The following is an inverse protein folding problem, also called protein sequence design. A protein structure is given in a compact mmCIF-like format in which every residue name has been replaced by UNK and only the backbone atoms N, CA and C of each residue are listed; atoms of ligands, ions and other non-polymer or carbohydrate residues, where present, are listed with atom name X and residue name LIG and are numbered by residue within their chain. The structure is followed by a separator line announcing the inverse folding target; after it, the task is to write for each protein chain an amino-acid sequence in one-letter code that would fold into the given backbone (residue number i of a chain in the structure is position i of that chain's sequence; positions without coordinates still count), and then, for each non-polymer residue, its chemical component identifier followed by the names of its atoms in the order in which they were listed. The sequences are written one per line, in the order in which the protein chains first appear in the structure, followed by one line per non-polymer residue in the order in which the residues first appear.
data_IF_322497248751
#
_entry.id   IF_322497248751
#
_cell.length_a   1.000
_cell.length_b   1.000
_cell.length_c   1.000
_cell.angle_alpha   90.00
_cell.angle_beta   90.00
_cell.angle_gamma   90.00
#
_symmetry.space_group_name_H-M   'P 1'
#
loop_
_entity.id
_entity.type
_entity.pdbx_description
1 polymer ?
#
# COMPACT_ATOMS: atom_id res chain seq x y z
N UNK A 1 18.32 10.20 -24.83
CA UNK A 1 16.81 10.13 -24.93
C UNK A 1 16.32 10.30 -23.88
N UNK A 2 15.59 11.20 -23.52
CA UNK A 2 15.24 12.53 -22.11
C UNK A 2 14.75 11.26 -21.42
N UNK A 3 14.99 10.59 -20.16
CA UNK A 3 13.70 9.99 -19.55
C UNK A 3 12.67 10.63 -18.70
N UNK A 4 11.68 10.47 -19.28
CA UNK A 4 10.58 11.62 -19.06
C UNK A 4 10.79 12.02 -17.47
N UNK A 5 10.26 13.36 -16.96
CA UNK A 5 10.21 13.53 -15.86
C UNK A 5 9.39 12.94 -14.63
N UNK A 6 8.67 12.07 -15.30
CA UNK A 6 7.45 10.62 -14.89
C UNK A 6 8.57 9.19 -14.57
N UNK A 7 9.62 9.42 -15.19
CA UNK A 7 10.06 8.00 -14.84
C UNK A 7 11.54 8.19 -14.21
N UNK A 8 12.08 9.18 -14.32
CA UNK A 8 12.74 9.94 -12.97
C UNK A 8 11.91 9.78 -11.44
N UNK A 9 10.96 10.26 -11.30
CA UNK A 9 9.77 10.31 -10.15
C UNK A 9 9.70 8.60 -9.68
N UNK A 10 9.67 7.50 -10.30
CA UNK A 10 9.41 6.78 -10.96
C UNK A 10 10.94 5.66 -10.07
N UNK A 11 12.20 6.20 -10.73
CA UNK A 11 13.49 5.34 -10.54
C UNK A 11 13.67 6.12 -9.08
N UNK A 12 13.29 7.53 -8.62
CA UNK A 12 13.68 7.74 -7.11
C UNK A 12 13.01 6.95 -6.45
N UNK A 13 11.54 7.00 -6.40
CA UNK A 13 10.42 6.12 -5.33
C UNK A 13 10.83 4.75 -5.44
N UNK A 14 11.17 4.22 -6.66
CA UNK A 14 11.75 2.76 -6.37
C UNK A 14 13.28 2.29 -5.63
N UNK A 15 13.69 3.76 -5.81
CA UNK A 15 15.04 3.30 -4.97
C UNK A 15 14.69 3.55 -3.50
N UNK A 16 13.84 4.48 -2.80
CA UNK A 16 13.01 4.61 -1.42
C UNK A 16 12.55 3.14 -1.17
N UNK A 17 11.79 2.53 -1.82
CA UNK A 17 11.27 0.90 -1.66
C UNK A 17 12.38 0.30 -1.48
N UNK A 18 13.43 0.09 -2.30
CA UNK A 18 14.65 -0.78 -1.69
C UNK A 18 15.39 -0.72 -0.85
N UNK A 19 15.27 0.72 -0.98
CA UNK A 19 16.24 1.26 0.74
C UNK A 19 15.81 1.05 1.79
N UNK A 20 14.59 1.14 2.04
CA UNK A 20 13.65 0.94 3.09
C UNK A 20 13.17 -0.12 3.56
N UNK A 21 13.04 -1.51 2.69
CA UNK A 21 12.77 -2.14 2.78
C UNK A 21 14.02 -3.53 2.73
N UNK A 22 14.99 -3.09 2.42
CA UNK A 22 16.52 -3.68 2.60
C UNK A 22 17.07 -3.18 4.01
N UNK A 23 16.64 -1.71 4.29
CA UNK A 23 17.49 -1.93 5.60
C UNK A 23 16.78 -2.21 6.86
N UNK A 24 15.52 -2.52 6.54
CA UNK A 24 14.58 -3.01 7.35
C UNK A 24 14.64 -4.61 7.47
N UNK A 25 14.94 -5.28 6.47
CA UNK A 25 15.32 -6.45 6.78
C UNK A 25 16.77 -7.11 7.54
N UNK A 26 17.94 -5.95 7.24
CA UNK A 26 18.92 -5.63 8.00
C UNK A 26 18.61 -5.66 9.20
N UNK A 27 17.78 -5.02 9.99
CA UNK A 27 17.54 -4.59 11.20
C UNK A 27 16.55 -5.42 11.70
N UNK A 28 16.01 -5.91 10.80
CA UNK A 28 14.59 -7.04 11.08
C UNK A 28 14.71 -7.68 12.90
N UNK A 29 15.64 -7.75 13.29
CA UNK A 29 16.17 -8.37 14.92
C UNK A 29 15.58 -7.33 16.10
N UNK A 30 16.00 -5.95 15.02
CA UNK A 30 15.95 -4.98 16.27
C UNK A 30 14.53 -4.48 16.65
N UNK A 31 13.34 -4.91 15.38
CA UNK A 31 12.28 -4.60 15.59
C UNK A 31 11.45 -5.76 16.41
N UNK A 32 11.50 -4.90 18.08
CA UNK A 32 11.06 -5.55 18.71
C UNK A 32 9.04 -5.80 19.14
N UNK A 33 8.49 -5.17 18.70
CA UNK A 33 6.86 -5.23 18.74
C UNK A 33 6.32 -5.02 17.29
N UNK A 34 6.44 -3.86 16.63
CA UNK A 34 6.12 -2.93 15.56
C UNK A 34 6.95 -2.38 14.45
N UNK A 35 6.28 -2.71 13.18
CA UNK A 35 7.22 -1.86 11.97
C UNK A 35 6.15 -0.66 11.50
N UNK A 36 6.33 0.23 11.50
CA UNK A 36 5.34 1.07 10.51
C UNK A 36 6.23 1.41 9.60
N UNK A 37 5.42 0.94 8.37
CA UNK A 37 6.10 1.78 6.88
C UNK A 37 5.70 2.94 6.44
N UNK A 38 6.55 3.70 5.81
CA UNK A 38 6.22 5.00 5.26
C UNK A 38 5.62 4.91 4.01
N UNK A 39 4.50 4.10 3.74
CA UNK A 39 3.50 3.90 2.55
C UNK A 39 2.46 2.69 2.78
N UNK A 40 1.88 2.50 1.93
CA UNK A 40 1.24 1.35 1.62
C UNK A 40 1.75 -0.09 2.16
N UNK A 41 1.40 -0.96 2.96
CA UNK A 41 1.57 -2.16 3.17
C UNK A 41 2.20 -2.81 1.87
N UNK A 42 1.74 -3.01 0.84
CA UNK A 42 1.82 -3.50 -0.46
C UNK A 42 1.90 -2.64 -1.25
N UNK A 43 3.54 -2.44 -2.02
CA UNK A 43 3.61 -0.63 -2.63
C UNK A 43 3.13 -1.53 -4.25
N UNK A 44 2.01 -1.86 -4.18
CA UNK A 44 1.18 -2.03 -6.02
C UNK A 44 1.37 -1.54 -6.88
N UNK A 45 1.55 0.06 -6.94
CA UNK A 45 2.19 0.78 -8.23
C UNK A 45 3.88 -0.30 -8.57
N UNK A 46 4.69 -0.62 -7.78
CA UNK A 46 5.64 -1.85 -8.46
C UNK A 46 5.24 -2.92 -9.68
N UNK A 47 3.80 -3.60 -9.36
CA UNK A 47 3.65 -4.38 -10.26
C UNK A 47 3.24 -3.61 -11.61
N UNK A 48 2.56 -2.49 -11.74
CA UNK A 48 2.59 -1.47 -12.89
C UNK A 48 3.65 -1.05 -13.60
N UNK A 49 4.84 -0.96 -12.34
CA UNK A 49 6.24 -0.55 -13.02
C UNK A 49 6.79 -1.88 -14.00
N UNK A 50 6.93 -2.91 -13.32
CA UNK A 50 7.26 -4.10 -14.01
C UNK A 50 6.39 -4.40 -14.88
N UNK A 51 5.14 -4.22 -14.98
CA UNK A 51 4.71 -4.63 -16.32
C UNK A 51 4.57 -3.86 -17.53
N UNK A 52 5.27 -2.31 -17.39
CA UNK A 52 6.25 -2.00 -18.64
C UNK A 52 5.34 -0.96 -19.43
N UNK A 53 4.48 -0.22 -18.88
CA UNK A 53 4.06 0.84 -19.72
C UNK A 53 5.04 0.99 -20.73
N UNK A 54 4.35 1.99 -22.02
CA UNK A 54 5.51 2.21 -22.58
C UNK A 54 6.63 2.87 -22.44
N UNK A 55 6.00 4.13 -21.30
CA UNK A 55 7.33 4.66 -20.79
C UNK A 55 8.49 4.10 -19.58
N UNK A 56 7.70 3.14 -19.02
CA UNK A 56 8.19 2.58 -18.21
C UNK A 56 9.16 1.18 -18.46
N UNK A 57 9.46 1.02 -19.79
CA UNK A 57 9.90 -0.23 -20.42
C UNK A 57 11.56 -0.34 -19.86
N UNK A 58 12.50 0.89 -19.85
CA UNK A 58 13.17 0.88 -19.55
C UNK A 58 13.62 0.39 -17.89
N UNK A 59 12.66 1.20 -16.89
CA UNK A 59 12.63 0.81 -15.67
C UNK A 59 12.61 -0.58 -15.30
N UNK A 60 11.27 -1.00 -15.71
CA UNK A 60 10.91 -2.73 -15.80
C UNK A 60 12.13 -3.73 -16.44
N UNK A 61 13.04 -3.04 -17.53
CA UNK A 61 14.09 -4.08 -17.74
C UNK A 61 15.02 -4.03 -16.81
N UNK A 62 15.49 -3.22 -15.34
CA UNK A 62 16.24 -3.20 -14.52
C UNK A 62 16.14 -4.13 -13.44
N UNK A 63 14.72 -5.21 -13.80
CA UNK A 63 14.53 -6.05 -12.64
C UNK A 63 14.46 -5.30 -11.19
N UNK A 64 14.25 -4.35 -10.69
CA UNK A 64 14.49 -3.29 -9.41
C UNK A 64 13.23 -3.33 -9.04
N UNK A 65 12.06 -3.04 -10.30
CA UNK A 65 10.72 -3.68 -9.13
C UNK A 65 10.11 -4.65 -8.67
N UNK A 66 10.67 -5.60 -9.24
CA UNK A 66 10.84 -7.12 -8.43
C UNK A 66 11.66 -7.60 -8.08
N UNK A 67 12.57 -6.91 -7.51
CA UNK A 67 13.57 -6.93 -6.14
C UNK A 67 12.68 -6.26 -5.26
N UNK A 68 12.94 -5.37 -5.72
CA UNK A 68 11.88 -3.90 -4.25
C UNK A 68 10.34 -4.94 -3.81
N UNK A 69 9.48 -5.25 -4.72
CA UNK A 69 8.71 -6.12 -4.35
C UNK A 69 8.64 -7.45 -3.51
N UNK A 70 9.84 -7.77 -3.81
CA UNK A 70 9.84 -9.23 -3.20
C UNK A 70 10.62 -9.43 -1.89
N UNK A 71 11.23 -8.14 -1.88
CA UNK A 71 12.34 -7.44 -0.33
C UNK A 71 11.08 -7.22 0.78
N UNK A 72 9.82 -6.17 0.27
CA UNK A 72 8.45 -6.26 1.10
C UNK A 72 7.70 -7.16 1.51
N UNK A 73 7.78 -8.09 0.43
CA UNK A 73 6.74 -9.19 0.92
C UNK A 73 8.11 -9.80 1.88
N UNK A 74 9.12 -10.14 1.71
CA UNK A 74 10.13 -11.03 2.79
C UNK A 74 10.22 -10.54 4.07
N UNK A 75 9.81 -9.01 4.16
CA UNK A 75 9.59 -7.96 5.34
C UNK A 75 8.65 -8.77 5.93
N UNK A 76 7.56 -8.69 5.49
CA UNK A 76 6.19 -8.52 6.16
C UNK A 76 6.13 -9.98 6.18
N UNK A 77 6.33 -11.02 5.89
CA UNK A 77 6.54 -12.64 6.02
C UNK A 77 6.73 -12.95 7.46
N UNK A 78 8.51 -12.55 7.64
CA UNK A 78 9.35 -12.50 8.38
C UNK A 78 9.07 -11.84 10.05
N UNK A 79 8.28 -11.17 9.41
CA UNK A 79 7.79 -10.06 10.60
C UNK A 79 6.31 -10.69 11.21
N UNK A 80 5.59 -11.09 10.47
CA UNK A 80 4.16 -12.01 10.56
C UNK A 80 4.86 -13.37 11.51
N UNK A 81 5.63 -14.02 10.70
CA UNK A 81 6.02 -15.39 11.41
C UNK A 81 6.36 -15.01 12.74
N UNK A 82 7.49 -14.12 13.07
CA UNK A 82 7.92 -14.03 14.45
C UNK A 82 7.03 -13.31 14.99
N UNK A 83 5.60 -13.14 15.00
CA UNK A 83 4.47 -12.33 15.55
C UNK A 83 4.69 -11.00 16.03
N UNK A 84 5.18 -10.23 15.25
CA UNK A 84 5.43 -8.68 14.83
C UNK A 84 4.75 -7.80 14.54
N UNK A 85 3.60 -6.69 14.82
CA UNK A 85 2.63 -5.90 14.02
C UNK A 85 3.77 -5.47 12.98
N UNK A 86 2.84 -5.48 11.19
CA UNK A 86 3.62 -4.44 10.55
C UNK A 86 2.34 -3.75 10.11
N UNK A 87 2.68 -2.48 10.09
CA UNK A 87 1.06 -1.77 9.37
C UNK A 87 1.78 -0.48 8.34
N UNK A 88 1.28 -0.36 7.21
CA UNK A 88 1.60 0.50 6.12
C UNK A 88 0.50 1.73 6.36
N UNK A 89 1.50 3.32 7.03
CA UNK A 89 0.66 4.32 6.38
C UNK A 89 0.65 5.80 5.77
N UNK A 90 -0.58 5.38 5.04
CA UNK A 90 -0.64 6.25 3.76
C UNK A 90 -0.92 7.37 3.81
N UNK A 91 -0.27 8.45 3.80
CA UNK A 91 -0.02 10.19 4.14
C UNK A 91 -1.20 10.77 2.99
N UNK A 92 -1.12 10.57 2.13
CA UNK A 92 -1.87 10.76 0.70
C UNK A 92 -2.54 9.50 -0.34
N UNK A 93 -3.51 9.51 0.32
CA UNK A 93 -4.19 7.93 -0.19
C UNK A 93 -4.86 8.48 -1.40
N UNK A 94 -4.51 7.95 -2.57
CA UNK A 94 -5.59 8.33 -3.68
C UNK A 94 -6.30 6.94 -4.34
N UNK A 95 -6.82 6.15 -2.77
CA UNK A 95 -7.83 4.84 -3.72
C UNK A 95 -9.05 5.56 -4.26
N UNK A 96 -9.70 4.70 -5.09
CA UNK A 96 -10.99 5.14 -5.49
C UNK A 96 -12.03 3.57 -5.13
N UNK A 97 -11.25 2.30 -4.63
CA UNK A 97 -12.04 1.54 -4.70
C UNK A 97 -13.58 1.42 -3.88
N UNK A 98 -13.68 2.06 -2.60
CA UNK A 98 -14.78 2.56 -1.90
C UNK A 98 -15.96 3.35 -2.98
N UNK A 99 -15.00 4.12 -3.55
CA UNK A 99 -15.81 5.24 -3.78
C UNK A 99 -16.87 4.48 -5.51
N UNK A 100 -15.77 3.56 -6.07
CA UNK A 100 -16.15 3.01 -7.50
C UNK A 100 -16.90 1.59 -6.83
N UNK A 101 -17.16 1.08 -5.73
CA UNK A 101 -18.17 0.23 -5.62
C UNK A 101 -19.43 0.84 -5.34
N UNK A 102 -19.70 1.78 -4.70
CA UNK A 102 -20.48 2.67 -4.34
C UNK A 102 -21.40 2.95 -5.52
N UNK A 103 -20.98 3.59 -6.56
CA UNK A 103 -20.98 3.78 -7.81
C UNK A 103 -21.83 2.52 -8.45
N UNK A 104 -20.90 1.64 -7.93
CA UNK A 104 -21.38 0.09 -8.58
C UNK A 104 -22.67 -0.19 -8.18
N UNK A 105 -23.07 0.19 -7.25
CA UNK A 105 -24.07 -0.20 -6.57
C UNK A 105 -25.37 1.01 -6.66
N UNK A 106 -24.97 1.57 -7.80
CA UNK A 106 -26.12 3.14 -8.32
C UNK A 106 -26.30 3.88 -7.13
N UNK A 107 -25.03 4.05 -6.39
CA UNK A 107 -25.45 5.47 -5.36
C UNK A 107 -24.54 6.52 -6.18
N UNK A 108 -25.35 7.93 -6.20
CA UNK A 108 -25.07 8.61 -6.26
C UNK A 108 -24.26 9.72 -5.49
N UNK A 109 -23.00 9.90 -5.93
CA UNK A 109 -21.49 10.59 -5.05
C UNK A 109 -20.61 11.51 -5.64
N UNK A 110 -21.03 12.77 -5.53
CA UNK A 110 -19.85 13.82 -5.75
C UNK A 110 -18.61 13.36 -5.62
N UNK A 111 -17.80 12.75 -4.74
CA UNK A 111 -16.56 12.43 -4.88
C UNK A 111 -15.82 11.50 -5.78
N UNK A 112 -14.91 11.58 -5.77
CA UNK A 112 -13.62 10.91 -7.25
C UNK A 112 -12.48 9.88 -6.03
N UNK A 113 -12.45 10.49 -5.25
CA UNK A 113 -11.62 9.30 -4.32
C UNK A 113 -12.18 8.89 -3.10
N UNK A 114 -11.90 8.08 -2.19
CA UNK A 114 -12.10 7.48 -1.10
C UNK A 114 -11.70 8.63 -0.34
N UNK A 115 -10.68 9.21 -0.36
CA UNK A 115 -10.16 10.18 0.78
C UNK A 115 -11.02 11.37 1.01
N UNK A 116 -11.86 11.79 -0.35
CA UNK A 116 -12.36 13.22 -0.36
C UNK A 116 -13.79 12.40 0.11
N UNK A 117 -14.39 11.30 -0.09
CA UNK A 117 -15.45 10.60 0.90
C UNK A 117 -15.27 10.40 2.01
N UNK A 118 -14.59 9.95 2.66
CA UNK A 118 -13.94 9.66 4.13
C UNK A 118 -13.78 10.85 5.03
N UNK A 119 -13.57 12.32 4.10
CA UNK A 119 -13.13 13.28 5.03
C UNK A 119 -13.88 13.77 5.62
N UNK A 120 -15.46 14.43 4.52
CA UNK A 120 -16.24 14.76 4.33
C UNK A 120 -17.17 13.97 5.68
N UNK A 121 -17.39 12.15 5.52
CA UNK A 121 -17.77 11.69 6.38
C UNK A 121 -17.59 11.93 7.90
N UNK A 122 -15.98 11.47 8.21
CA UNK A 122 -15.32 11.25 9.18
C UNK A 122 -15.32 13.07 10.05
N UNK A 123 -15.16 14.08 8.99
CA UNK A 123 -15.34 15.32 9.66
C UNK A 123 -16.81 15.77 10.15
N UNK A 124 -17.89 15.36 9.71
CA UNK A 124 -19.32 15.12 10.45
C UNK A 124 -19.29 14.69 12.14
N UNK A 125 -17.90 13.77 12.06
CA UNK A 125 -17.85 13.00 13.92
C UNK A 125 -16.53 13.59 14.54
N UNK A 126 -16.06 14.50 13.93
CA UNK A 126 -14.92 15.30 14.85
C UNK A 126 -15.27 16.15 15.19
N UNK A 127 -14.72 15.64 16.74
CA UNK A 127 -13.99 17.09 17.34
C UNK A 127 -12.89 17.67 16.82
N UNK A 128 -12.75 19.41 17.40
CA UNK A 128 -11.72 19.67 16.80
C UNK A 128 -10.36 19.27 17.29
N UNK A 129 -10.34 17.81 18.03
CA UNK A 129 -8.93 17.71 18.90
C UNK A 129 -9.17 16.14 18.19
N UNK A 130 -9.68 15.90 18.77
CA UNK A 130 -9.27 13.95 18.19
C UNK A 130 -9.36 13.56 17.11
N UNK A 131 -8.73 12.42 16.56
CA UNK A 131 -8.54 11.53 16.16
C UNK A 131 -10.03 10.53 15.87
N UNK A 132 -10.68 10.78 14.14
CA UNK A 132 -11.55 9.88 13.88
C UNK A 132 -11.47 8.96 12.84
N UNK A 133 -11.85 7.46 13.16
CA UNK A 133 -11.07 6.77 12.38
C UNK A 133 -12.51 5.77 11.95
N UNK A 134 -12.42 4.94 10.98
CA UNK A 134 -13.62 3.92 10.58
C UNK A 134 -13.33 2.63 11.21
N UNK A 135 -14.19 2.09 11.62
CA UNK A 135 -13.53 0.39 11.07
C UNK A 135 -12.26 -0.19 10.25
N UNK A 136 -11.88 -1.42 10.65
CA UNK A 136 -10.96 -2.04 9.33
C UNK A 136 -12.27 -2.67 8.23
N UNK A 137 -11.85 -2.40 6.92
CA UNK A 137 -12.13 -2.67 5.62
C UNK A 137 -11.51 -3.89 5.25
N UNK A 138 -12.16 -5.07 5.02
CA UNK A 138 -11.67 -5.78 4.41
C UNK A 138 -11.53 -5.73 2.73
N UNK A 139 -10.00 -5.30 1.87
CA UNK A 139 -10.18 -5.48 0.58
C UNK A 139 -9.89 -6.39 -0.40
N UNK A 140 -11.81 -6.76 -0.68
CA UNK A 140 -12.15 -8.08 -1.76
C UNK A 140 -11.85 -7.73 -3.23
N UNK A 141 -10.96 -6.78 -3.49
CA UNK A 141 -11.58 -6.38 -5.20
C UNK A 141 -10.17 -5.85 -5.91
N UNK A 142 -9.78 -6.52 -6.67
CA UNK A 142 -8.46 -6.20 -7.31
C UNK A 142 -7.40 -5.91 -6.80
N UNK A 143 -7.38 -5.70 -6.27
CA UNK A 143 -5.73 -5.74 -5.51
C UNK A 143 -5.73 -6.74 -4.91
N UNK A 144 -6.05 -7.66 -3.96
CA UNK A 144 -6.24 -8.94 -3.74
C UNK A 144 -5.94 -9.84 -5.12
N UNK A 145 -6.46 -10.01 -5.93
CA UNK A 145 -6.26 -10.61 -7.24
C UNK A 145 -4.66 -10.25 -7.97
N UNK A 146 -4.62 -9.17 -7.53
CA UNK A 146 -3.21 -8.60 -7.84
C UNK A 146 -1.78 -9.59 -6.94
N UNK A 147 -2.18 -9.51 -5.58
CA UNK A 147 -1.63 -9.43 -5.22
C UNK A 147 -1.45 -11.65 -4.88
N UNK A 148 -2.72 -12.17 -5.03
CA UNK A 148 -2.85 -13.33 -5.31
C UNK A 148 -2.07 -14.02 -6.97
N UNK A 149 -1.98 -13.15 -7.55
CA UNK A 149 -0.81 -13.67 -9.08
C UNK A 149 0.44 -13.20 -8.82
N UNK A 150 0.84 -12.25 -7.93
CA UNK A 150 2.12 -12.20 -7.48
C UNK A 150 2.92 -13.08 -7.01
N UNK A 151 2.65 -14.48 -6.74
CA UNK A 151 3.83 -15.44 -6.91
C UNK A 151 4.43 -16.21 -8.14
N UNK A 152 3.02 -16.16 -9.33
CA UNK A 152 3.23 -16.25 -10.73
C UNK A 152 3.83 -15.27 -11.55
N UNK A 153 3.97 -14.25 -11.01
CA UNK A 153 4.56 -13.16 -11.76
C UNK A 153 5.83 -12.10 -10.97
N UNK A 154 6.25 -13.10 -9.74
CA UNK A 154 7.62 -12.44 -9.08
C UNK A 154 8.44 -13.97 -9.54
N UNK A 155 7.88 -14.78 -9.33
CA UNK A 155 8.98 -16.28 -9.69
C UNK A 155 9.25 -16.95 -8.30
N UNK A 156 8.41 -16.33 -7.46
CA UNK A 156 8.98 -16.47 -6.05
C UNK A 156 7.99 -17.31 -5.45
N UNK A 157 8.58 -18.84 -4.88
CA UNK A 157 7.57 -19.66 -3.74
C UNK A 157 7.21 -18.86 -2.65
N UNK A 158 6.56 -18.16 -2.68
CA UNK A 158 5.71 -17.46 -1.27
C UNK A 158 5.16 -18.23 -0.53
N UNK A 159 5.99 -19.25 -0.19
CA UNK A 159 5.40 -20.50 1.07
C UNK A 159 5.05 -19.76 2.43
N UNK A 160 5.02 -18.69 2.87
CA UNK A 160 4.87 -17.95 4.21
C UNK A 160 3.46 -17.25 4.17
N UNK A 161 2.77 -16.66 5.50
CA UNK A 161 1.97 -16.14 5.95
C UNK A 161 1.32 -14.82 4.52
N UNK A 162 2.74 -14.62 3.53
CA UNK A 162 2.25 -13.46 2.78
C UNK A 162 1.86 -14.16 1.60
N UNK A 163 2.23 -15.31 1.06
CA UNK A 163 1.31 -15.83 -0.20
C UNK A 163 -0.29 -15.79 -0.22
N UNK A 164 -0.98 -15.74 1.40
CA UNK A 164 -2.42 -15.82 1.53
C UNK A 164 -2.62 -14.54 1.62
N UNK A 165 -1.89 -13.32 1.67
CA UNK A 165 -2.43 -12.15 2.76
C UNK A 165 -3.24 -11.19 1.22
N UNK A 166 -4.46 -11.55 2.66
CA UNK A 166 -5.54 -10.36 2.58
C UNK A 166 -4.94 -9.20 3.40
N UNK A 167 -5.20 -8.62 2.75
CA UNK A 167 -5.11 -6.80 3.94
C UNK A 167 -6.33 -6.13 3.91
N UNK A 168 -6.36 -5.44 5.59
CA UNK A 168 -7.61 -4.92 6.02
C UNK A 168 -6.73 -2.99 5.90
N UNK A 169 -7.69 -2.03 6.06
CA UNK A 169 -7.67 -0.96 6.02
C UNK A 169 -8.52 0.08 7.04
N UNK A 170 -8.53 0.78 7.43
CA UNK A 170 -8.71 1.67 7.83
C UNK A 170 -8.72 3.22 7.55
N UNK A 171 -9.56 4.08 7.61
CA UNK A 171 -9.12 5.89 7.51
C UNK A 171 -9.31 6.24 8.97
N UNK A 172 -8.23 7.35 8.61
CA UNK A 172 -7.94 8.23 9.81
C UNK A 172 -8.06 9.11 9.18
N UNK A 173 -8.92 10.05 10.41
CA UNK A 173 -9.18 11.61 9.98
C UNK A 173 -8.53 12.78 10.97
N UNK A 174 -7.67 13.72 10.94
CA UNK A 174 -6.79 14.23 11.88
C UNK A 174 -7.72 15.99 11.66
N UNK A 175 -8.84 16.25 12.74
CA UNK A 175 -9.40 17.63 12.21
C UNK A 175 -8.22 18.59 12.33
N UNK A 176 -7.25 18.64 12.97
CA UNK A 176 -7.09 19.52 13.05
C UNK A 176 -5.82 19.97 12.18
N UNK A 177 -5.53 19.02 11.21
CA UNK A 177 -4.58 19.30 9.87
C UNK A 177 -5.80 19.01 8.79
N UNK A 178 -7.03 18.70 9.02
CA UNK A 178 -8.31 18.50 7.93
C UNK A 178 -7.86 17.64 6.70
N UNK A 179 -6.85 16.80 7.42
CA UNK A 179 -6.37 15.19 6.58
C UNK A 179 -6.32 14.03 6.69
N UNK A 180 -6.55 13.19 5.80
CA UNK A 180 -7.54 11.88 5.70
C UNK A 180 -6.15 11.15 5.68
N UNK A 181 -5.82 9.83 6.61
CA UNK A 181 -4.78 9.05 5.98
C UNK A 181 -4.91 7.56 5.93
N UNK A 182 -4.42 6.37 6.06
CA UNK A 182 -5.24 5.42 5.62
C UNK A 182 -3.90 4.71 6.43
N UNK A 183 -4.39 3.81 7.40
CA UNK A 183 -3.68 2.33 8.07
C UNK A 183 -3.65 1.01 6.93
N UNK A 184 -2.86 0.35 6.42
CA UNK A 184 -3.10 -0.87 5.86
C UNK A 184 -2.28 -1.67 7.13
N UNK A 185 -2.87 -2.84 7.30
CA UNK A 185 -2.42 -4.57 8.08
C UNK A 185 -2.99 -5.16 6.83
N UNK A 186 -1.84 -6.29 7.47
CA UNK A 186 -2.47 -7.95 7.10
C UNK A 186 -3.23 -8.14 7.92
N UNK A 187 -4.37 -9.36 7.16
CA UNK A 187 -5.45 -9.75 7.56
C UNK A 187 -4.68 -11.23 7.53
N UNK A 188 -4.33 -12.44 8.87
CA UNK A 188 -4.40 -13.85 8.83
C UNK A 188 -5.64 -14.27 8.35
#
# INVERSE_FOLDING_TARGET
PQISRYAEGVVHALALYLAEGAHALEHIDAIQACLVLDGPLYPLELLRWRAGEDRLRTVAATGYPTEALWTYLTLIDRLISTDRLVFGFVKNPSARGIVATLRARGETIPWVTDTAFFAELLAEQADDTQLVYTSWFRSSLGADAAITQLPAVVDVDLAGPAAGLHRCFMMLYDPREAVVYRVDAPTA
#
